data_IF_036421412310
#
_entry.id   IF_036421412310
#
_cell.length_a   1.000
_cell.length_b   1.000
_cell.length_c   1.000
_cell.angle_alpha   90.00
_cell.angle_beta   90.00
_cell.angle_gamma   90.00
#
_symmetry.space_group_name_H-M   'P 1'
#
loop_
_entity.id
_entity.type
_entity.pdbx_description
1 polymer ?
#
# COMPACT_ATOMS: atom_id res chain seq x y z
N UNK A 1 -0.92 3.94 -10.81
CA UNK A 1 -0.96 4.80 -10.11
C UNK A 1 -0.82 4.92 -8.72
N UNK A 2 -1.81 4.95 -7.61
CA UNK A 2 -2.06 5.51 -6.97
C UNK A 2 -1.15 4.21 -5.49
N UNK A 3 -0.34 3.06 -6.15
CA UNK A 3 0.73 3.22 -5.39
C UNK A 3 1.68 3.11 -5.85
N UNK A 4 1.76 3.12 -7.11
CA UNK A 4 3.19 3.73 -8.02
C UNK A 4 3.54 5.07 -7.86
N UNK A 5 3.15 5.71 -7.64
CA UNK A 5 3.34 7.69 -6.82
C UNK A 5 4.01 7.48 -6.33
N UNK A 6 3.18 7.05 -4.82
CA UNK A 6 3.59 7.23 -3.26
C UNK A 6 4.91 6.44 -3.18
N UNK A 7 4.87 5.19 -3.70
CA UNK A 7 5.93 4.27 -3.22
C UNK A 7 7.49 4.80 -4.05
N UNK A 8 7.39 5.47 -5.49
CA UNK A 8 9.00 5.93 -5.94
C UNK A 8 8.78 6.84 -5.12
N UNK A 9 7.88 8.17 -4.30
CA UNK A 9 8.23 9.58 -3.99
C UNK A 9 8.88 9.16 -2.51
N UNK A 10 8.15 7.86 -2.01
CA UNK A 10 9.08 7.49 -0.73
C UNK A 10 10.58 6.82 -1.03
N UNK A 11 10.82 6.20 -2.12
CA UNK A 11 11.97 5.62 -2.21
C UNK A 11 13.04 6.95 -2.83
N UNK A 12 12.55 7.64 -2.86
CA UNK A 12 13.16 8.86 -3.49
C UNK A 12 13.63 10.19 -2.31
N UNK A 13 13.17 9.87 -1.46
CA UNK A 13 13.29 10.15 0.43
C UNK A 13 13.96 9.59 0.67
N UNK A 14 14.23 8.49 0.05
CA UNK A 14 15.16 7.65 0.79
C UNK A 14 14.65 6.75 2.06
N UNK A 15 13.68 6.76 1.62
CA UNK A 15 12.29 5.69 2.61
C UNK A 15 12.87 4.26 2.27
N UNK A 16 12.58 3.40 3.79
CA UNK A 16 12.14 1.83 3.09
C UNK A 16 10.60 1.96 3.21
N UNK A 17 10.42 1.07 2.01
CA UNK A 17 8.77 1.04 2.09
C UNK A 17 8.16 -0.58 2.00
N UNK A 18 7.36 -0.85 2.92
CA UNK A 18 7.21 -2.36 2.52
C UNK A 18 5.99 -2.23 1.64
N UNK A 19 5.45 -3.30 1.62
CA UNK A 19 4.14 -3.10 0.91
C UNK A 19 3.11 -4.55 1.89
N UNK A 20 2.01 -4.67 1.71
CA UNK A 20 1.31 -5.25 2.71
C UNK A 20 -0.14 -5.13 2.06
N UNK A 21 -0.97 -6.87 2.56
CA UNK A 21 -1.98 -6.49 1.82
C UNK A 21 -2.80 -7.15 2.80
N UNK A 22 -4.37 -7.54 3.31
CA UNK A 22 -5.43 -7.86 3.90
C UNK A 22 -4.79 -9.12 4.46
N UNK A 23 -4.52 -10.26 3.01
CA UNK A 23 -3.94 -11.63 3.44
C UNK A 23 -2.46 -12.28 2.67
N UNK A 24 -1.99 -11.15 2.19
CA UNK A 24 -0.60 -11.64 2.50
C UNK A 24 -1.25 -12.10 0.88
N UNK A 25 0.22 -12.25 0.20
CA UNK A 25 0.76 -12.89 -1.49
C UNK A 25 0.33 -12.00 -1.86
N UNK A 26 -0.50 -12.19 -3.32
CA UNK A 26 -0.20 -11.51 -4.52
C UNK A 26 -1.77 -10.01 -4.25
N UNK A 27 -1.30 -9.28 -4.57
CA UNK A 27 -2.11 -8.16 -4.33
C UNK A 27 -2.85 -7.74 -5.78
N UNK A 28 -3.99 -7.75 -6.42
CA UNK A 28 -4.41 -7.63 -7.53
C UNK A 28 -4.29 -6.24 -7.59
N UNK A 29 -4.29 -5.84 -8.96
CA UNK A 29 -4.01 -4.51 -9.81
C UNK A 29 -5.21 -4.82 -10.71
N UNK A 30 -5.63 -3.95 -10.76
CA UNK A 30 -6.83 -3.55 -12.04
C UNK A 30 -6.04 -2.92 -13.09
N UNK A 31 -5.92 -4.26 -14.30
CA UNK A 31 -5.75 -4.07 -15.93
C UNK A 31 -6.02 -2.53 -15.77
N UNK A 32 -7.03 -1.92 -15.79
CA UNK A 32 -7.91 -0.69 -16.66
C UNK A 32 -6.65 0.38 -16.43
N UNK A 33 -6.02 0.60 -15.30
CA UNK A 33 -4.65 1.97 -14.84
C UNK A 33 -3.30 1.45 -15.42
N UNK A 34 -3.30 0.29 -16.12
CA UNK A 34 -2.31 0.35 -16.96
C UNK A 34 -2.88 0.07 -18.21
N UNK A 35 -3.48 0.80 -18.62
CA UNK A 35 -3.90 0.72 -20.23
C UNK A 35 -2.97 2.12 -20.87
N UNK A 36 -2.53 2.25 -21.98
CA UNK A 36 -1.83 3.05 -22.77
C UNK A 36 -2.47 4.61 -22.41
N UNK A 37 -3.67 4.79 -22.28
CA UNK A 37 -4.44 5.79 -22.26
C UNK A 37 -4.77 6.14 -20.53
N UNK A 38 -4.14 5.78 -19.73
CA UNK A 38 -4.33 5.78 -18.19
C UNK A 38 -2.77 5.56 -17.69
N UNK A 39 -1.92 4.91 -18.14
CA UNK A 39 -0.62 4.39 -17.46
C UNK A 39 -0.04 5.63 -17.49
N UNK A 40 0.97 6.16 -16.30
CA UNK A 40 1.78 6.70 -15.84
C UNK A 40 3.13 6.23 -15.90
N UNK A 41 4.40 7.37 -16.12
CA UNK A 41 5.78 6.54 -15.99
C UNK A 41 5.87 6.26 -15.28
N UNK A 42 5.33 6.30 -13.87
CA UNK A 42 5.28 5.64 -12.29
C UNK A 42 5.26 4.04 -12.52
N UNK A 43 3.85 4.08 -13.31
CA UNK A 43 3.23 2.70 -13.82
C UNK A 43 3.87 2.12 -14.27
N UNK A 44 5.01 2.50 -15.21
CA UNK A 44 5.66 2.15 -16.82
C UNK A 44 7.18 1.44 -15.76
N UNK A 45 7.65 2.73 -14.85
CA UNK A 45 9.09 2.23 -14.07
C UNK A 45 8.32 0.75 -13.19
N UNK A 46 7.54 0.80 -12.60
CA UNK A 46 6.74 -0.54 -11.99
C UNK A 46 6.88 -1.93 -12.94
N UNK A 47 6.26 -1.14 -14.12
CA UNK A 47 6.64 -2.71 -14.87
C UNK A 47 7.67 -3.19 -15.35
N UNK A 48 8.83 -2.53 -15.44
CA UNK A 48 10.14 -2.85 -15.19
C UNK A 48 10.84 -3.09 -14.08
N UNK A 49 10.23 -2.61 -12.92
CA UNK A 49 10.64 -2.67 -11.46
C UNK A 49 10.68 -4.00 -10.84
N UNK A 50 11.73 -5.07 -10.85
CA UNK A 50 11.42 -6.50 -10.38
C UNK A 50 11.38 -6.28 -8.51
N UNK A 51 12.22 -5.12 -7.91
CA UNK A 51 11.91 -5.50 -6.65
C UNK A 51 10.48 -4.76 -5.98
N UNK A 52 9.97 -3.72 -6.70
CA UNK A 52 8.21 -3.37 -6.64
C UNK A 52 7.27 -4.84 -7.00
N UNK A 53 7.58 -4.72 -8.15
CA UNK A 53 6.62 -6.21 -8.72
C UNK A 53 7.03 -7.78 -7.42
N UNK A 54 7.98 -7.77 -6.64
CA UNK A 54 8.04 -9.19 -5.98
C UNK A 54 7.01 -8.86 -5.05
N UNK A 55 7.42 -7.04 -4.33
CA UNK A 55 6.46 -6.89 -3.11
C UNK A 55 4.76 -7.26 -3.19
N UNK A 56 4.41 -6.77 -4.34
CA UNK A 56 3.15 -6.52 -5.32
C UNK A 56 2.49 -8.21 -4.86
N UNK A 57 3.62 -9.10 -5.71
CA UNK A 57 3.87 -10.78 -5.60
C UNK A 57 3.73 -11.36 -4.46
N UNK A 58 3.93 -10.54 -4.17
CA UNK A 58 4.24 -11.33 -2.67
C UNK A 58 4.35 -10.48 -1.18
N UNK A 59 3.27 -9.81 -1.43
CA UNK A 59 2.88 -8.77 0.02
C UNK A 59 2.80 -9.11 1.28
N UNK A 60 3.56 -8.54 2.03
CA UNK A 60 3.00 -8.72 3.56
C UNK A 60 1.57 -9.22 4.18
N UNK A 61 1.09 -10.02 4.79
CA UNK A 61 -0.05 -10.06 5.41
C UNK A 61 -0.36 -9.22 6.66
N UNK A 62 -1.38 -8.25 6.37
CA UNK A 62 -1.52 -7.35 7.84
C UNK A 62 -1.10 -8.00 8.91
N UNK A 63 -1.35 -8.97 9.49
CA UNK A 63 -1.50 -9.72 10.30
C UNK A 63 0.32 -9.96 10.77
N UNK A 64 1.14 -10.05 10.08
CA UNK A 64 2.55 -10.51 10.40
C UNK A 64 3.47 -8.69 10.64
N UNK A 65 2.41 -7.66 10.36
CA UNK A 65 3.63 -6.71 10.47
C UNK A 65 2.81 -5.87 11.24
N UNK A 66 3.88 -4.99 12.25
CA UNK A 66 3.78 -3.97 13.26
C UNK A 66 3.93 -2.79 13.15
N UNK A 67 2.67 -2.15 12.82
CA UNK A 67 2.41 -0.78 12.61
C UNK A 67 2.97 0.01 13.01
N UNK A 68 3.64 -0.26 14.49
CA UNK A 68 4.88 0.72 15.73
C UNK A 68 6.08 0.64 14.89
N UNK A 69 6.48 -0.19 14.19
CA UNK A 69 7.78 0.40 13.08
C UNK A 69 7.85 0.79 12.07
N UNK A 70 6.59 1.65 11.99
CA UNK A 70 6.42 2.25 11.06
C UNK A 70 6.38 3.75 11.33
N UNK A 71 7.16 4.58 10.28
CA UNK A 71 6.64 6.08 10.39
C UNK A 71 5.58 6.76 9.85
N UNK A 72 4.98 5.76 9.11
CA UNK A 72 3.87 5.82 7.98
C UNK A 72 3.49 5.07 7.94
N UNK A 73 1.69 5.18 7.94
CA UNK A 73 0.81 4.36 6.94
C UNK A 73 0.20 4.45 5.96
N UNK A 74 0.36 4.20 4.92
CA UNK A 74 -0.59 4.78 3.73
C UNK A 74 -1.42 3.67 3.07
N UNK A 75 -2.45 3.66 3.05
CA UNK A 75 -3.72 3.03 2.57
C UNK A 75 -3.81 3.22 0.81
N UNK A 76 -3.55 2.58 0.01
CA UNK A 76 -3.83 3.02 -1.20
C UNK A 76 -5.12 2.40 -1.54
N UNK A 77 -5.98 3.43 -2.48
CA UNK A 77 -7.05 2.79 -2.99
C UNK A 77 -7.03 2.31 -4.16
N UNK A 78 -7.97 2.00 -4.91
CA UNK A 78 -8.63 1.28 -5.92
C UNK A 78 -9.94 0.99 -5.51
N UNK A 79 -10.82 0.48 -6.18
CA UNK A 79 -12.49 -0.26 -5.93
C UNK A 79 -11.96 -1.47 -4.90
N UNK A 80 -11.47 -2.20 -5.05
CA UNK A 80 -10.69 -3.64 -4.07
C UNK A 80 -10.74 -3.50 -2.76
N UNK A 81 -10.39 -2.13 -2.67
CA UNK A 81 -10.04 -1.53 -1.04
C UNK A 81 -11.10 -1.09 -0.46
N UNK A 82 -12.44 -1.01 -1.03
CA UNK A 82 -13.77 -0.59 -0.65
C UNK A 82 -14.40 -2.21 -0.32
N UNK A 83 -13.71 -2.84 -0.83
CA UNK A 83 -14.50 -4.51 -0.08
C UNK A 83 -13.36 -5.27 0.89
N UNK A 84 -12.50 -5.20 1.02
CA UNK A 84 -11.17 -5.28 1.89
C UNK A 84 -10.62 -4.54 3.20
N UNK A 85 -10.23 -3.34 2.67
CA UNK A 85 -9.83 -2.89 4.16
C UNK A 85 -11.01 -2.31 4.77
N UNK A 86 -11.68 -1.48 4.38
CA UNK A 86 -13.17 -1.26 4.86
C UNK A 86 -14.23 -1.92 5.84
N UNK A 87 -13.85 -3.41 5.90
CA UNK A 87 -14.10 -4.53 6.38
C UNK A 87 -13.08 -5.28 7.30
N UNK A 88 -11.97 -5.21 7.32
CA UNK A 88 -11.16 -5.63 7.95
C UNK A 88 -11.00 -5.02 9.63
N UNK A 89 -11.51 -6.35 10.25
CA UNK A 89 -11.14 -5.80 11.90
C UNK A 89 -9.64 -6.03 12.17
N UNK A 90 -8.60 -6.60 11.44
CA UNK A 90 -7.61 -6.59 11.89
C UNK A 90 -7.04 -4.91 11.23
N UNK A 91 -7.37 -4.80 10.58
CA UNK A 91 -7.10 -3.26 10.11
C UNK A 91 -7.18 -2.41 10.93
N UNK A 92 -8.61 -2.24 11.68
CA UNK A 92 -9.09 -1.19 12.01
C UNK A 92 -8.25 -1.14 13.55
N UNK A 93 -7.60 -2.38 13.76
CA UNK A 93 -7.48 -2.76 15.69
C UNK A 93 -6.30 -2.25 15.65
N UNK A 94 -5.57 -2.88 13.94
CA UNK A 94 -3.47 -2.26 14.00
C UNK A 94 -3.54 -0.57 13.70
N UNK A 95 -4.57 -0.23 13.11
CA UNK A 95 -4.55 1.23 12.58
C UNK A 95 -5.31 2.47 14.12
N UNK A 96 -5.68 1.84 14.76
CA UNK A 96 -6.22 2.39 16.58
C UNK A 96 -5.34 2.29 17.25
N UNK A 97 -4.75 1.10 17.27
CA UNK A 97 -3.22 0.77 17.89
C UNK A 97 -1.88 1.58 17.64
N UNK A 98 -1.62 1.87 16.71
CA UNK A 98 -1.08 2.51 16.23
C UNK A 98 -1.12 4.14 16.09
N UNK A 99 -2.46 4.54 15.87
CA UNK A 99 -2.89 6.01 16.43
C UNK A 99 -2.60 6.41 17.90
N UNK A 100 -2.68 5.47 19.04
CA UNK A 100 -2.76 5.94 20.07
C UNK A 100 -1.29 5.28 20.90
N UNK A 101 -0.65 4.83 19.96
CA UNK A 101 0.63 4.14 20.45
C UNK A 101 1.39 5.35 20.37
N UNK A 102 2.80 4.69 20.88
CA UNK A 102 3.92 5.95 21.10
C UNK A 102 4.90 6.33 19.93
N UNK A 103 4.05 5.69 19.08
CA UNK A 103 4.95 6.28 17.75
C UNK A 103 4.10 7.13 17.14
N UNK A 104 3.39 7.54 16.99
CA UNK A 104 2.23 8.41 16.33
C UNK A 104 2.63 8.30 15.32
N UNK A 105 2.43 7.14 13.94
CA UNK A 105 3.22 6.95 12.61
C UNK A 105 2.04 8.02 11.62
N UNK A 106 2.10 8.96 11.10
CA UNK A 106 1.66 9.46 9.78
C UNK A 106 0.65 8.79 9.13
N UNK A 107 -0.75 8.62 9.09
CA UNK A 107 -1.47 7.86 8.80
C UNK A 107 -2.25 8.56 7.43
N UNK A 108 -2.52 8.34 6.34
CA UNK A 108 -2.77 8.98 5.17
C UNK A 108 -3.12 7.86 3.75
N UNK A 109 -4.56 8.16 3.40
CA UNK A 109 -5.45 7.47 2.61
C UNK A 109 -5.07 8.22 0.66
N UNK A 110 -5.34 7.50 -0.36
CA UNK A 110 -5.81 8.62 -1.30
C UNK A 110 -6.95 7.28 -1.66
N UNK A 111 -8.31 7.97 -2.69
CA UNK A 111 -9.10 7.30 -3.10
C UNK A 111 -10.11 6.41 -2.19
N UNK A 112 -10.48 5.39 -2.75
CA UNK A 112 -11.15 4.54 -1.98
C UNK A 112 -10.27 3.40 -1.09
N UNK A 113 -9.33 4.05 -0.38
CA UNK A 113 -8.27 3.44 0.55
C UNK A 113 -8.87 4.58 1.69
N UNK A 114 -9.49 5.07 1.89
CA UNK A 114 -10.15 5.96 3.20
C UNK A 114 -11.84 5.44 3.87
#
# INVERSE_FOLDING_TARGET
SELTHPYYSYLEAGMKVDVASIKGGQVPVDPGGLRRTAITPEDTRYLNDPALIAKVENSLPIDDVDFNQHDIIFLVGGWGAAYDLGYSEVLANKIGEAYYGPKEPLIGSVCHGA
#
